data_IF_285069433555
#
_entry.id   IF_285069433555
#
_cell.length_a   1.000
_cell.length_b   1.000
_cell.length_c   1.000
_cell.angle_alpha   90.00
_cell.angle_beta   90.00
_cell.angle_gamma   90.00
#
_symmetry.space_group_name_H-M   'P 1'
#
loop_
_entity.id
_entity.type
_entity.pdbx_description
1 polymer ?
#
# COMPACT_ATOMS: atom_id res chain seq x y z
N UNK A 1 -9.61 -98.94 28.95
CA UNK A 1 -8.45 -97.57 29.13
C UNK A 1 -7.84 -96.66 28.58
N UNK A 2 -8.51 -96.41 27.47
CA UNK A 2 -8.02 -95.32 25.72
C UNK A 2 -8.87 -93.98 25.87
N UNK A 3 -10.20 -93.76 26.55
CA UNK A 3 -10.50 -92.27 26.19
C UNK A 3 -10.70 -91.18 27.44
N UNK A 4 -9.54 -91.72 28.32
CA UNK A 4 -9.38 -91.08 29.34
C UNK A 4 -8.35 -90.14 28.86
N UNK A 5 -7.11 -90.62 28.43
CA UNK A 5 -6.29 -89.49 28.09
C UNK A 5 -7.00 -88.80 26.24
N UNK A 6 -7.38 -88.85 26.12
CA UNK A 6 -7.92 -87.84 25.04
C UNK A 6 -8.88 -87.03 25.28
N UNK A 7 -9.26 -86.98 26.47
CA UNK A 7 -10.16 -85.67 27.40
C UNK A 7 -8.79 -85.19 27.57
N UNK A 8 -8.06 -85.72 28.22
CA UNK A 8 -7.05 -85.02 29.50
C UNK A 8 -5.64 -83.92 28.30
N UNK A 9 -5.85 -84.78 27.20
CA UNK A 9 -5.12 -84.29 26.45
C UNK A 9 -5.77 -82.73 25.46
N UNK A 10 -7.33 -83.13 26.01
CA UNK A 10 -7.69 -81.48 24.99
C UNK A 10 -7.65 -80.76 26.27
N UNK A 11 -7.85 -80.76 27.37
CA UNK A 11 -7.45 -79.94 28.40
C UNK A 11 -6.12 -78.83 28.71
N UNK A 12 -4.94 -80.03 28.06
CA UNK A 12 -3.93 -79.12 28.40
C UNK A 12 -3.72 -78.76 26.91
N UNK A 13 -4.41 -78.61 25.91
CA UNK A 13 -4.03 -77.06 24.45
C UNK A 13 -5.33 -76.11 24.67
N UNK A 14 -6.48 -76.22 26.07
CA UNK A 14 -6.51 -74.92 26.28
C UNK A 14 -6.40 -73.81 27.21
N UNK A 15 -5.28 -74.76 28.00
CA UNK A 15 -4.49 -73.55 28.78
C UNK A 15 -2.94 -73.11 28.47
N UNK A 16 -2.96 -73.48 27.30
CA UNK A 16 -1.19 -73.07 26.72
C UNK A 16 -1.98 -71.34 26.08
N UNK A 17 -3.19 -71.26 25.58
CA UNK A 17 -3.67 -69.50 24.70
C UNK A 17 -3.68 -68.60 25.51
N UNK A 18 -3.91 -69.11 27.11
CA UNK A 18 -3.97 -67.55 27.75
C UNK A 18 -2.98 -67.28 28.46
N UNK A 19 -1.71 -66.51 27.31
CA UNK A 19 -0.96 -65.70 27.51
C UNK A 19 -0.30 -65.49 26.32
N UNK A 20 -0.86 -64.80 25.42
CA UNK A 20 -0.17 -63.33 24.90
C UNK A 20 -0.26 -62.22 25.14
N UNK A 21 0.87 -60.96 25.77
CA UNK A 21 0.66 -60.02 25.61
C UNK A 21 0.02 -59.43 24.61
N UNK A 22 -0.94 -58.78 24.63
CA UNK A 22 -1.86 -57.83 23.62
C UNK A 22 -0.38 -56.41 23.53
N UNK A 23 0.31 -56.68 22.74
CA UNK A 23 1.20 -55.87 22.03
C UNK A 23 0.46 -54.95 21.30
N UNK A 24 -0.08 -53.86 21.55
CA UNK A 24 -1.24 -52.81 20.86
C UNK A 24 -0.24 -52.25 19.92
N UNK A 25 -0.53 -52.03 18.94
CA UNK A 25 0.74 -51.45 17.64
C UNK A 25 0.07 -50.14 17.61
N UNK A 26 1.52 -49.90 17.91
CA UNK A 26 1.56 -48.17 18.15
C UNK A 26 1.50 -47.11 16.60
N UNK A 27 0.79 -47.22 15.94
CA UNK A 27 0.50 -46.70 14.69
C UNK A 27 -0.89 -46.26 14.96
N UNK A 28 -1.72 -45.11 14.77
CA UNK A 28 -2.78 -43.84 14.38
C UNK A 28 -3.09 -43.08 15.22
N UNK A 29 -2.36 -42.70 16.24
CA UNK A 29 -2.49 -41.45 16.89
C UNK A 29 -1.76 -40.00 16.48
N UNK A 30 -0.87 -40.55 16.32
CA UNK A 30 -0.06 -38.95 15.93
C UNK A 30 -0.28 -38.42 14.64
N UNK A 31 -0.68 -39.45 13.49
CA UNK A 31 -0.76 -38.61 12.50
C UNK A 31 -2.22 -37.95 12.05
N UNK A 32 -3.10 -38.05 13.10
CA UNK A 32 -4.38 -37.22 13.58
C UNK A 32 -4.37 -35.84 13.95
N UNK A 33 -3.52 -35.75 15.05
CA UNK A 33 -2.69 -34.46 15.30
C UNK A 33 -1.93 -33.38 14.36
N UNK A 34 -1.29 -34.51 14.19
CA UNK A 34 0.09 -34.00 13.00
C UNK A 34 -1.24 -32.98 11.75
N UNK A 35 -2.13 -33.72 11.37
CA UNK A 35 -3.11 -33.04 10.07
C UNK A 35 -3.71 -31.98 10.97
N UNK A 36 -4.22 -32.17 12.65
CA UNK A 36 -5.15 -30.92 13.04
C UNK A 36 -3.73 -30.04 13.05
N UNK A 37 -2.78 -29.75 13.38
CA UNK A 37 -1.53 -28.92 13.88
C UNK A 37 -1.50 -28.49 11.96
N UNK A 38 -1.16 -28.93 11.68
CA UNK A 38 -1.04 -28.79 9.88
C UNK A 38 -2.31 -27.68 9.57
N UNK A 39 -3.79 -28.60 9.53
CA UNK A 39 -4.78 -27.42 9.49
C UNK A 39 -5.15 -26.38 10.38
N UNK A 40 -4.59 -25.98 11.71
CA UNK A 40 -4.44 -25.12 12.68
C UNK A 40 -3.05 -23.99 12.01
N UNK A 41 -2.26 -24.36 11.49
CA UNK A 41 -1.25 -23.63 10.98
C UNK A 41 -1.52 -23.49 9.67
N UNK A 42 -1.84 -23.49 8.69
CA UNK A 42 -2.60 -23.17 7.59
C UNK A 42 -3.68 -22.11 7.85
N UNK A 43 -4.72 -22.24 8.96
CA UNK A 43 -5.40 -21.34 8.96
C UNK A 43 -5.08 -20.00 9.72
N UNK A 44 -4.01 -20.47 10.30
CA UNK A 44 -3.26 -19.14 11.40
C UNK A 44 -2.52 -18.29 10.19
N UNK A 45 -2.36 -19.10 8.84
CA UNK A 45 -1.21 -18.05 7.73
C UNK A 45 -2.09 -17.00 6.96
N UNK A 46 -3.61 -18.16 6.66
CA UNK A 46 -4.22 -17.38 6.32
C UNK A 46 -4.67 -15.89 6.53
N UNK A 47 -5.44 -16.11 8.12
CA UNK A 47 -5.48 -15.08 8.71
C UNK A 47 -4.39 -13.86 9.07
N UNK A 48 -3.15 -14.22 8.89
CA UNK A 48 -2.04 -13.32 9.41
C UNK A 48 -1.80 -13.09 7.44
N UNK A 49 -2.38 -13.37 6.30
CA UNK A 49 -2.21 -12.87 5.32
C UNK A 49 -3.56 -12.13 5.05
N UNK A 50 -4.42 -12.35 5.57
CA UNK A 50 -5.72 -11.36 5.30
C UNK A 50 -5.51 -9.99 6.07
N UNK A 51 -5.17 -10.21 7.61
CA UNK A 51 -4.66 -9.25 8.39
C UNK A 51 -3.47 -8.12 7.92
N UNK A 52 -2.56 -8.83 6.95
CA UNK A 52 -1.44 -8.04 6.73
C UNK A 52 -1.90 -7.42 5.57
N UNK A 53 -3.12 -8.10 4.48
CA UNK A 53 -3.17 -7.17 3.38
C UNK A 53 -4.29 -5.83 4.15
N UNK A 54 -5.32 -6.09 4.85
CA UNK A 54 -5.85 -5.27 5.32
C UNK A 54 -4.76 -3.78 5.79
N UNK A 55 -3.78 -4.22 6.76
CA UNK A 55 -3.25 -3.23 7.27
C UNK A 55 -2.05 -2.49 5.95
N UNK A 56 -1.47 -3.39 4.95
CA UNK A 56 -0.94 -2.50 3.53
C UNK A 56 -2.33 -1.80 3.08
N UNK A 57 -3.36 -2.13 2.73
CA UNK A 57 -4.23 -1.42 2.49
C UNK A 57 -4.91 -0.20 2.83
N UNK A 58 -5.00 -0.31 4.27
CA UNK A 58 -4.72 0.74 5.29
C UNK A 58 -3.58 1.92 5.02
N UNK A 59 -2.51 1.28 4.53
CA UNK A 59 -1.66 2.15 4.67
C UNK A 59 -1.36 2.68 3.49
N UNK A 60 -1.63 2.24 2.28
CA UNK A 60 -1.67 2.91 0.86
C UNK A 60 -2.46 3.47 1.08
N UNK A 61 -3.77 3.89 1.67
CA UNK A 61 -4.99 3.95 1.72
C UNK A 61 -4.47 6.01 2.41
N UNK A 62 -3.22 5.85 3.14
CA UNK A 62 -2.83 6.83 4.01
C UNK A 62 -1.80 8.09 3.45
N UNK A 63 -1.43 7.10 2.77
CA UNK A 63 -0.14 7.98 1.42
C UNK A 63 -0.54 9.40 1.08
N UNK A 64 0.31 10.39 2.01
CA UNK A 64 -0.48 12.06 1.36
C UNK A 64 0.04 12.21 0.18
N UNK A 65 -0.54 12.37 -1.05
CA UNK A 65 -0.38 12.34 -2.64
C UNK A 65 -0.02 13.59 -2.77
N UNK A 66 0.12 14.69 -2.49
CA UNK A 66 0.71 15.76 -2.53
C UNK A 66 0.41 16.71 -1.27
N UNK A 67 1.68 17.75 -1.03
CA UNK A 67 1.01 18.81 -0.53
C UNK A 67 1.17 20.18 -1.12
N UNK A 68 0.42 21.20 -0.66
CA UNK A 68 0.08 22.55 -0.85
C UNK A 68 0.75 23.70 0.53
N UNK A 69 1.57 24.28 -0.16
CA UNK A 69 2.36 24.82 1.26
C UNK A 69 2.04 26.62 1.11
N UNK A 70 1.99 26.84 1.52
CA UNK A 70 1.60 28.34 1.75
C UNK A 70 2.70 29.37 1.46
N UNK A 71 3.74 30.08 0.87
CA UNK A 71 4.35 31.39 1.47
C UNK A 71 4.14 32.60 0.50
N UNK A 72 2.63 32.88 0.77
CA UNK A 72 2.46 33.97 1.04
C UNK A 72 2.41 35.20 1.82
N UNK A 73 2.26 36.29 2.39
CA UNK A 73 2.76 37.82 2.79
C UNK A 73 1.95 38.54 3.25
N UNK A 74 1.29 38.78 2.00
CA UNK A 74 -0.02 40.13 1.72
C UNK A 74 -1.36 39.28 1.96
N UNK A 75 -2.70 40.60 1.98
CA UNK A 75 -3.75 39.84 1.87
C UNK A 75 -3.64 39.34 0.57
N UNK A 76 -3.34 39.90 -0.68
CA UNK A 76 -3.02 40.14 -2.00
C UNK A 76 -2.96 38.71 -2.38
N UNK A 77 -1.53 37.94 -1.77
CA UNK A 77 -0.85 36.31 -1.91
C UNK A 77 -1.99 35.28 -1.32
N UNK A 78 -2.30 35.91 0.10
CA UNK A 78 -3.15 34.87 0.37
C UNK A 78 -4.28 34.71 -0.18
N UNK A 79 -5.39 36.20 -0.89
CA UNK A 79 -6.56 35.66 -1.01
C UNK A 79 -6.36 34.93 -2.96
N UNK A 80 -4.91 35.12 -3.36
CA UNK A 80 -4.79 34.20 -5.04
C UNK A 80 -4.85 32.58 -4.05
N UNK A 81 -3.79 32.38 -2.89
CA UNK A 81 -3.42 30.67 -2.16
C UNK A 81 -4.98 30.62 -2.06
N UNK A 82 -5.95 31.23 -1.48
CA UNK A 82 -7.22 30.60 -0.89
C UNK A 82 -8.04 30.39 -2.36
N UNK A 83 -7.82 31.01 -2.98
CA UNK A 83 -8.90 30.91 -4.60
C UNK A 83 -7.50 29.89 -5.21
N UNK A 84 -6.70 29.65 -5.28
CA UNK A 84 -6.31 28.49 -5.95
C UNK A 84 -6.34 27.04 -5.30
N UNK A 85 -6.15 27.36 -4.16
CA UNK A 85 -6.89 25.95 -2.98
C UNK A 85 -8.09 25.20 -3.36
N UNK A 86 -9.11 26.22 -3.32
CA UNK A 86 -10.28 26.18 -3.34
C UNK A 86 -10.83 25.37 -4.15
N UNK A 87 -9.95 25.53 -5.80
CA UNK A 87 -10.13 24.94 -6.68
C UNK A 87 -9.26 23.81 -7.15
N UNK A 88 -8.36 23.06 -6.12
CA UNK A 88 -7.49 22.34 -6.50
C UNK A 88 -7.96 21.00 -5.97
N UNK A 89 -7.30 20.15 -7.58
CA UNK A 89 -8.15 18.58 -7.55
C UNK A 89 -6.33 18.23 -8.04
N UNK A 90 -5.86 17.10 -7.25
CA UNK A 90 -4.76 16.24 -7.51
C UNK A 90 -5.02 15.50 -8.66
N UNK A 91 -4.92 15.68 -9.77
CA UNK A 91 -4.65 14.09 -10.85
C UNK A 91 -4.07 13.05 -10.10
N UNK A 92 -5.12 11.88 -10.33
CA UNK A 92 -5.24 10.65 -9.71
C UNK A 92 -3.80 9.94 -9.54
N UNK A 93 -3.09 9.90 -10.93
CA UNK A 93 -1.76 9.65 -11.18
C UNK A 93 -0.53 10.25 -10.35
N UNK A 94 -0.75 12.07 -9.87
CA UNK A 94 -0.11 12.48 -9.68
C UNK A 94 0.37 11.71 -8.17
N UNK A 95 1.81 11.78 -7.75
CA UNK A 95 1.76 11.23 -6.16
C UNK A 95 3.36 12.56 -5.91
N UNK A 96 3.77 11.78 -4.74
CA UNK A 96 4.67 12.63 -3.86
C UNK A 96 4.92 13.91 -4.19
N UNK A 97 4.18 15.37 -4.59
CA UNK A 97 4.58 16.34 -5.24
C UNK A 97 4.23 17.42 -4.02
N UNK A 98 4.50 18.34 -4.14
CA UNK A 98 4.68 19.91 -3.20
C UNK A 98 4.40 20.86 -4.44
N UNK A 99 3.42 21.77 -3.88
CA UNK A 99 3.30 22.50 -4.59
C UNK A 99 3.33 24.21 -3.93
N UNK A 100 4.26 25.07 -3.99
CA UNK A 100 4.57 26.12 -3.31
C UNK A 100 4.18 27.37 -3.42
N UNK A 101 3.29 28.19 -3.30
CA UNK A 101 2.31 29.35 -3.47
C UNK A 101 3.53 30.67 -2.75
N UNK A 102 4.53 30.90 -3.16
CA UNK A 102 5.40 32.11 -3.04
C UNK A 102 5.35 33.24 -3.74
N UNK A 103 5.08 34.47 -2.38
CA UNK A 103 4.94 35.79 -3.13
C UNK A 103 6.07 36.54 -3.01
N UNK A 104 6.64 37.27 -4.10
CA UNK A 104 7.43 38.07 -3.73
C UNK A 104 6.50 39.80 -3.19
N UNK A 105 7.08 40.68 -2.82
CA UNK A 105 6.13 42.05 -2.38
C UNK A 105 6.87 42.92 -3.18
N UNK A 106 6.21 43.85 -3.68
CA UNK A 106 7.04 44.62 -5.21
C UNK A 106 6.52 46.25 -4.68
N UNK A 107 7.50 47.40 -5.12
CA UNK A 107 7.04 48.69 -4.65
C UNK A 107 5.58 48.68 -5.35
N UNK A 108 5.25 49.94 -5.09
CA UNK A 108 3.70 49.49 -4.78
C UNK A 108 2.56 49.04 -4.72
N UNK A 109 1.44 48.89 -4.96
CA UNK A 109 0.30 47.67 -4.47
C UNK A 109 0.27 46.51 -5.39
N UNK A 110 1.10 46.17 -5.90
CA UNK A 110 1.76 45.35 -6.86
C UNK A 110 2.56 43.77 -5.57
N UNK A 111 2.17 43.18 -6.11
CA UNK A 111 2.70 41.83 -5.66
C UNK A 111 3.35 40.69 -6.58
N UNK A 112 4.36 40.34 -7.08
CA UNK A 112 4.72 38.89 -8.11
C UNK A 112 4.42 37.60 -6.87
N UNK A 113 3.65 37.09 -7.99
CA UNK A 113 3.21 35.17 -7.26
C UNK A 113 4.34 34.51 -8.48
N UNK A 114 4.34 33.50 -7.38
CA UNK A 114 5.31 32.11 -8.20
C UNK A 114 4.61 31.36 -7.58
N UNK A 115 4.43 29.89 -8.95
CA UNK A 115 3.72 28.64 -8.18
C UNK A 115 5.18 27.52 -8.47
N UNK A 116 5.34 26.94 -7.74
CA UNK A 116 6.60 25.95 -7.71
C UNK A 116 5.85 24.21 -7.86
N UNK A 117 6.28 23.89 -8.41
CA UNK A 117 5.85 22.29 -8.40
C UNK A 117 7.08 21.50 -8.38
N UNK A 118 7.03 20.60 -7.09
CA UNK A 118 8.79 20.27 -6.66
C UNK A 118 9.85 20.90 -7.46
N UNK A 119 9.49 22.48 -6.37
CA UNK A 119 10.80 23.17 -6.67
C UNK A 119 10.96 23.52 -8.58
N UNK A 120 9.98 23.57 -8.98
CA UNK A 120 10.21 23.65 -10.48
C UNK A 120 8.87 25.20 -10.57
N UNK A 121 9.46 25.88 -10.97
CA UNK A 121 8.55 27.77 -11.65
C UNK A 121 7.54 26.75 -12.47
N UNK A 122 6.65 26.63 -12.28
CA UNK A 122 5.70 26.59 -13.12
C UNK A 122 4.55 27.90 -13.30
N UNK A 123 4.48 28.72 -12.99
CA UNK A 123 3.73 30.01 -13.16
C UNK A 123 4.53 31.22 -12.38
N UNK A 124 4.52 32.10 -13.21
CA UNK A 124 5.11 33.46 -12.32
C UNK A 124 4.48 34.57 -12.80
N UNK A 125 4.02 35.46 -12.39
CA UNK A 125 2.54 37.24 -12.68
C UNK A 125 2.80 37.78 -11.68
N UNK A 126 3.14 39.23 -12.13
CA UNK A 126 2.68 39.83 -11.23
C UNK A 126 1.10 40.45 -11.30
N UNK A 127 0.86 40.41 -10.24
CA UNK A 127 -0.95 39.97 -9.59
C UNK A 127 -1.28 41.70 -8.96
N UNK A 128 -2.89 42.07 -9.50
CA UNK A 128 -3.15 43.36 -8.53
C UNK A 128 -4.34 42.75 -7.49
N UNK A 129 -4.72 44.07 -6.70
CA UNK A 129 -6.09 43.53 -5.77
C UNK A 129 -6.97 43.70 -6.39
N UNK A 130 -7.27 42.99 -7.42
CA UNK A 130 -8.85 43.00 -8.03
C UNK A 130 -9.19 41.34 -8.24
N UNK A 131 -10.50 41.21 -7.15
CA UNK A 131 -10.67 40.33 -7.18
C UNK A 131 -11.08 39.18 -8.44
N UNK A 132 -11.57 39.59 -9.57
CA UNK A 132 -11.30 38.53 -10.46
C UNK A 132 -10.49 38.50 -11.58
N UNK A 133 -9.61 39.29 -11.53
CA UNK A 133 -7.78 39.55 -12.22
C UNK A 133 -7.55 38.27 -10.82
N UNK A 134 -8.00 38.36 -10.14
CA UNK A 134 -7.10 37.19 -8.58
C UNK A 134 -7.34 35.90 -9.10
N UNK A 135 -8.41 35.91 -9.47
CA UNK A 135 -9.78 34.61 -9.20
C UNK A 135 -8.83 33.85 -11.41
N UNK A 136 -8.68 34.91 -12.13
CA UNK A 136 -8.65 34.16 -13.42
C UNK A 136 -6.92 33.79 -13.13
N UNK A 137 -6.26 34.93 -12.68
CA UNK A 137 -4.43 34.30 -12.40
C UNK A 137 -4.38 33.09 -11.60
N UNK A 138 -5.35 32.85 -10.74
CA UNK A 138 -5.04 31.62 -9.86
C UNK A 138 -5.76 30.10 -10.27
N UNK A 139 -6.99 30.26 -11.12
CA UNK A 139 -7.60 29.25 -11.96
C UNK A 139 -6.41 29.09 -13.28
N UNK A 140 -5.62 30.19 -13.99
CA UNK A 140 -4.53 29.95 -15.14
C UNK A 140 -3.29 28.99 -13.92
N UNK A 141 -3.46 29.31 -12.56
CA UNK A 141 -1.98 28.91 -12.10
C UNK A 141 -2.36 27.50 -11.65
N UNK A 142 -3.25 27.19 -11.45
CA UNK A 142 -3.70 25.95 -11.22
C UNK A 142 -4.13 24.76 -12.75
N UNK A 143 -4.17 25.78 -13.42
CA UNK A 143 -4.04 24.45 -14.82
C UNK A 143 -2.81 24.06 -14.95
N UNK A 144 -1.77 25.11 -14.92
CA UNK A 144 -0.17 24.99 -15.39
C UNK A 144 0.28 23.97 -14.11
N UNK A 145 -0.37 24.18 -13.05
CA UNK A 145 0.58 22.91 -12.55
C UNK A 145 0.10 21.36 -12.40
N UNK A 146 -1.92 21.83 -12.98
CA UNK A 146 -2.20 20.41 -13.64
C UNK A 146 -1.54 19.84 -14.70
N UNK A 147 -1.53 20.01 -15.82
CA UNK A 147 -0.81 20.02 -17.01
C UNK A 147 0.84 19.47 -16.58
N UNK A 148 1.56 20.28 -15.75
CA UNK A 148 3.16 20.00 -14.97
C UNK A 148 3.00 18.88 -14.59
N UNK A 149 2.52 18.46 -13.85
CA UNK A 149 1.90 17.10 -13.23
C UNK A 149 2.14 15.91 -14.26
N UNK A 150 0.83 16.17 -14.93
CA UNK A 150 0.24 14.94 -16.11
C UNK A 150 1.24 14.79 -16.94
N UNK A 151 2.51 15.59 -17.43
CA UNK A 151 3.67 15.83 -18.23
C UNK A 151 4.67 14.90 -17.52
N UNK A 152 4.93 15.49 -16.39
CA UNK A 152 5.91 14.70 -15.60
C UNK A 152 5.68 13.17 -15.03
N UNK A 153 4.56 12.77 -15.15
CA UNK A 153 4.57 10.95 -15.02
C UNK A 153 4.42 10.52 -16.43
N UNK A 154 4.62 10.87 -17.50
CA UNK A 154 4.54 10.97 -18.65
C UNK A 154 5.97 10.64 -19.04
N UNK A 155 6.62 11.39 -18.52
CA UNK A 155 7.82 11.27 -18.61
C UNK A 155 8.76 10.61 -18.21
N UNK A 156 8.72 10.25 -16.68
CA UNK A 156 9.01 9.22 -15.67
C UNK A 156 8.81 7.98 -16.25
N UNK A 157 7.65 7.50 -16.69
CA UNK A 157 6.97 6.13 -17.27
C UNK A 157 7.93 5.92 -18.87
N UNK A 158 8.13 6.86 -19.43
CA UNK A 158 9.34 6.87 -20.66
C UNK A 158 10.85 6.34 -20.01
N UNK A 159 11.20 7.20 -19.43
CA UNK A 159 12.74 6.76 -19.05
C UNK A 159 12.67 5.16 -18.07
N UNK A 160 11.49 4.96 -17.33
CA UNK A 160 11.61 3.75 -16.93
C UNK A 160 11.65 2.46 -17.67
N UNK A 161 10.39 2.52 -18.97
CA UNK A 161 10.55 1.86 -20.36
C UNK A 161 12.21 1.48 -20.92
N UNK A 162 12.78 2.94 -21.32
CA UNK A 162 13.60 2.46 -22.05
C UNK A 162 15.08 1.92 -21.18
N UNK A 163 15.08 2.12 -19.78
CA UNK A 163 16.00 1.62 -18.75
C UNK A 163 16.02 0.07 -18.77
N UNK A 164 14.55 -0.47 -19.18
CA UNK A 164 14.24 -1.52 -19.02
C UNK A 164 14.12 -2.62 -20.45
N UNK A 165 14.56 -1.26 -21.66
CA UNK A 165 14.93 -1.83 -22.48
C UNK A 165 16.47 -2.30 -23.18
N UNK A 166 16.88 -1.85 -21.60
CA UNK A 166 18.96 -2.14 -22.01
C UNK A 166 19.21 -3.87 -22.19
N UNK A 167 19.59 -3.16 -23.23
CA UNK A 167 19.81 -5.17 -24.19
C UNK A 167 20.72 -5.18 -23.60
N UNK A 168 20.90 -6.17 -22.80
CA UNK A 168 22.70 -6.96 -22.18
C UNK A 168 23.55 -7.24 -22.97
N UNK A 169 23.93 -6.81 -23.75
CA UNK A 169 25.17 -6.72 -25.28
C UNK A 169 26.43 -6.48 -24.21
N UNK A 170 26.79 -7.30 -23.57
CA UNK A 170 28.23 -7.48 -23.36
C UNK A 170 28.99 -8.56 -24.51
#
# INVERSE_FOLDING_TARGET
MRNFYRVLLLIFFFMFFVSLPEMKGQETEDVSDSIKTLKILQQTLDDIVEKNTAYENVGSEMEVDGLVMDETMTKVGRDFYDMFFSIWVAPQKAKNFTITIKEMVLPGLATQIVVLVNDNEVFKQRVQPRYEVLEQMSQYANQMAMQFLNNYEKMNAQLEDEDQQGTGMF
#
